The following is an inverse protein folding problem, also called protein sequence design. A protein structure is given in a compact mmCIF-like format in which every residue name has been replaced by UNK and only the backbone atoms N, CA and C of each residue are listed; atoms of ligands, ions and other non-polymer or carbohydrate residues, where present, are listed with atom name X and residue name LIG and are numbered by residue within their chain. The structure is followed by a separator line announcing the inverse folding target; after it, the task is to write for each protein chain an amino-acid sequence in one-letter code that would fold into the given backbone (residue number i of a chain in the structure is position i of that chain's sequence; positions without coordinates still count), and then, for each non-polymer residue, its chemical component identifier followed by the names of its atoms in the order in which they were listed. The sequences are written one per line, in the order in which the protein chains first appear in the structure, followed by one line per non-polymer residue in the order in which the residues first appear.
data_IF_879472505096
#
_entry.id   IF_879472505096
#
_cell.length_a   1.000
_cell.length_b   1.000
_cell.length_c   1.000
_cell.angle_alpha   90.00
_cell.angle_beta   90.00
_cell.angle_gamma   90.00
#
_symmetry.space_group_name_H-M   'P 1'
#
loop_
_entity.id
_entity.type
_entity.pdbx_description
1 polymer ?
#
# COMPACT_ATOMS: atom_id res chain seq x y z
N UNK A 1 -13.34 -17.19 42.49
CA UNK A 1 -11.64 -16.31 42.38
C UNK A 1 -11.94 -15.36 40.98
N UNK A 2 -12.44 -14.16 41.12
CA UNK A 2 -13.12 -13.61 39.50
C UNK A 2 -11.63 -12.92 39.40
N UNK A 3 -10.80 -13.05 38.24
CA UNK A 3 -10.16 -12.20 37.43
C UNK A 3 -10.93 -11.25 36.95
N UNK A 4 -11.11 -10.28 37.66
CA UNK A 4 -11.54 -8.52 36.73
C UNK A 4 -10.15 -7.37 37.27
N UNK A 5 -8.96 -7.49 36.25
CA UNK A 5 -8.55 -6.50 35.69
C UNK A 5 -8.10 -6.52 33.97
N UNK A 6 -8.50 -6.16 33.28
CA UNK A 6 -7.56 -5.04 32.73
C UNK A 6 -8.78 -4.47 31.75
N UNK A 7 -9.51 -3.42 32.35
CA UNK A 7 -10.15 -2.38 31.44
C UNK A 7 -8.87 -1.25 31.17
N UNK A 8 -8.59 -1.34 29.59
CA UNK A 8 -8.29 0.26 29.46
C UNK A 8 -9.49 1.01 28.58
N UNK A 9 -10.01 1.56 29.38
CA UNK A 9 -10.29 3.01 28.79
C UNK A 9 -9.08 3.77 29.07
N UNK A 10 -8.80 4.30 28.16
CA UNK A 10 -7.47 5.83 28.47
C UNK A 10 -7.13 5.78 27.05
N UNK A 11 -8.02 6.90 27.31
CA UNK A 11 -8.09 8.01 26.73
C UNK A 11 -6.60 9.02 26.49
N UNK A 12 -5.69 8.66 26.08
CA UNK A 12 -4.00 9.12 25.88
C UNK A 12 -3.96 9.09 24.73
N UNK A 13 -4.36 10.20 23.74
CA UNK A 13 -3.46 10.42 22.59
C UNK A 13 -3.03 9.09 21.62
N UNK A 14 -3.30 8.23 21.70
CA UNK A 14 -2.58 6.93 20.77
C UNK A 14 -3.16 6.76 19.38
N UNK A 15 -2.42 6.69 18.53
CA UNK A 15 -2.81 6.49 17.31
C UNK A 15 -2.90 4.65 16.83
N UNK A 16 -4.20 4.54 16.50
CA UNK A 16 -4.90 3.10 16.74
C UNK A 16 -4.07 2.78 15.25
N UNK A 17 -2.92 1.56 15.33
CA UNK A 17 -2.23 0.69 14.37
C UNK A 17 -2.71 -0.49 14.39
N UNK A 18 -3.11 -1.04 13.16
CA UNK A 18 -3.68 -2.33 12.87
C UNK A 18 -1.93 -2.97 12.01
N UNK A 19 -1.67 -4.11 12.36
CA UNK A 19 -0.71 -4.89 12.43
C UNK A 19 -0.96 -6.33 11.38
N UNK A 20 -0.47 -6.50 10.24
CA UNK A 20 -0.71 -7.59 9.31
C UNK A 20 0.17 -8.98 10.03
N UNK A 21 0.27 -9.54 10.86
CA UNK A 21 0.31 -10.68 11.41
C UNK A 21 1.75 -11.69 10.50
N UNK A 22 1.09 -11.66 8.76
CA UNK A 22 1.85 -12.69 8.01
C UNK A 22 3.07 -11.94 7.78
N UNK A 23 3.17 -9.99 7.36
CA UNK A 23 3.95 -9.31 6.36
C UNK A 23 4.98 -8.39 7.44
N UNK A 24 4.28 -8.33 8.61
CA UNK A 24 5.00 -7.69 9.84
C UNK A 24 4.82 -5.96 9.38
N UNK A 25 3.69 -5.76 8.25
CA UNK A 25 3.64 -4.43 7.67
C UNK A 25 2.59 -3.79 9.25
N UNK A 26 2.76 -2.69 9.90
CA UNK A 26 1.95 -1.63 10.58
C UNK A 26 0.87 -0.91 9.33
N UNK A 27 -0.28 -0.43 9.74
CA UNK A 27 -0.94 0.53 9.14
C UNK A 27 -1.02 1.67 10.37
N UNK A 28 -1.22 2.51 9.83
CA UNK A 28 -2.24 3.65 11.02
C UNK A 28 -3.07 3.55 10.54
N UNK A 29 -4.07 3.54 10.82
CA UNK A 29 -6.15 3.58 10.14
C UNK A 29 -6.61 4.70 11.26
N UNK A 30 -6.11 4.71 12.64
CA UNK A 30 -6.90 5.79 13.47
C UNK A 30 -6.33 7.37 13.41
N UNK A 31 -5.27 7.54 13.24
CA UNK A 31 -4.36 8.93 13.20
C UNK A 31 -5.03 9.73 11.92
N UNK A 32 -5.40 9.10 10.85
CA UNK A 32 -6.00 9.93 9.88
C UNK A 32 -7.39 10.15 9.60
N UNK A 33 -8.38 9.23 10.71
CA UNK A 33 -9.96 8.93 10.98
C UNK A 33 -10.38 9.53 12.19
N UNK A 34 -9.61 9.36 12.82
CA UNK A 34 -10.51 9.55 14.52
C UNK A 34 -11.01 10.56 14.67
N UNK A 35 -11.47 11.98 14.28
CA UNK A 35 -11.96 13.11 14.53
C UNK A 35 -13.10 13.30 13.00
N UNK A 36 -12.84 12.68 11.84
CA UNK A 36 -13.65 12.91 10.93
C UNK A 36 -14.61 12.11 11.00
N UNK A 37 -15.22 13.05 10.72
CA UNK A 37 -16.86 13.02 9.91
C UNK A 37 -16.65 12.05 8.58
N UNK A 38 -17.98 11.04 8.34
CA UNK A 38 -18.31 10.00 7.13
C UNK A 38 -17.77 11.48 5.82
N UNK A 39 -18.25 12.16 5.83
CA UNK A 39 -18.13 13.21 4.89
C UNK A 39 -16.90 13.45 4.31
N UNK A 40 -15.68 14.54 5.83
CA UNK A 40 -14.58 14.32 5.76
C UNK A 40 -13.57 13.87 5.01
N UNK A 41 -14.30 12.09 5.85
CA UNK A 41 -13.34 10.97 5.31
C UNK A 41 -13.30 10.72 3.87
N UNK A 42 -14.71 10.71 3.24
CA UNK A 42 -14.58 10.45 1.68
C UNK A 42 -13.37 11.72 0.95
N UNK A 43 -13.94 12.96 1.49
CA UNK A 43 -12.87 14.43 0.84
C UNK A 43 -11.46 14.00 1.05
N UNK A 44 -11.03 13.07 1.90
CA UNK A 44 -9.37 12.59 2.16
C UNK A 44 -9.44 11.42 1.94
N UNK A 45 -9.73 10.83 1.31
CA UNK A 45 -9.27 9.44 1.36
C UNK A 45 -8.94 9.18 -0.16
N UNK A 46 -7.25 8.59 -0.21
CA UNK A 46 -6.47 9.02 -0.81
C UNK A 46 -6.81 8.05 -2.03
N UNK A 47 -8.29 7.13 -1.86
CA UNK A 47 -8.12 6.73 -3.53
C UNK A 47 -9.39 6.91 -3.75
N UNK A 48 -9.63 8.39 -3.71
CA UNK A 48 -10.98 8.79 -3.82
C UNK A 48 -10.83 9.76 -5.17
N UNK A 49 -11.96 9.39 -6.32
CA UNK A 49 -11.55 10.39 -7.43
C UNK A 49 -11.06 9.77 -8.67
N UNK A 50 -10.14 10.03 -9.74
CA UNK A 50 -8.95 9.14 -11.30
C UNK A 50 -7.99 9.04 -10.49
N UNK A 51 -7.59 9.04 -8.86
CA UNK A 51 -6.37 9.05 -8.81
C UNK A 51 -5.54 7.69 -8.60
N UNK A 52 -6.84 6.83 -8.79
CA UNK A 52 -6.63 4.97 -8.45
C UNK A 52 -5.66 4.57 -9.80
N UNK A 53 -6.11 5.29 -11.04
CA UNK A 53 -5.09 4.96 -12.76
C UNK A 53 -4.21 5.98 -12.68
N UNK A 54 -3.23 5.68 -11.94
CA UNK A 54 -2.11 6.53 -12.26
C UNK A 54 -1.36 6.05 -13.80
N UNK A 55 -1.17 7.21 -14.90
CA UNK A 55 -0.77 7.46 -15.86
C UNK A 55 0.82 6.50 -15.96
N UNK A 56 1.14 5.12 -16.96
CA UNK A 56 2.14 4.98 -17.19
C UNK A 56 3.56 5.03 -16.84
N UNK A 57 3.49 6.61 -17.77
CA UNK A 57 4.27 7.20 -17.69
C UNK A 57 4.90 7.89 -16.39
N UNK A 58 3.78 8.14 -15.33
CA UNK A 58 4.53 8.71 -14.29
C UNK A 58 5.22 7.28 -13.29
N UNK A 59 4.61 6.55 -13.86
CA UNK A 59 4.76 4.97 -12.64
C UNK A 59 6.31 4.97 -13.21
N UNK A 60 7.12 4.43 -14.57
CA UNK A 60 7.86 4.72 -14.64
C UNK A 60 8.91 5.73 -14.49
N UNK A 61 8.39 7.27 -14.56
CA UNK A 61 9.23 8.25 -13.88
C UNK A 61 9.78 7.21 -12.36
N UNK A 62 9.01 6.88 -11.51
CA UNK A 62 9.65 7.06 -10.05
C UNK A 62 9.82 5.78 -9.79
N UNK A 63 9.26 5.17 -10.72
CA UNK A 63 9.97 3.39 -10.69
C UNK A 63 10.52 2.97 -11.49
N UNK A 64 12.06 2.69 -10.81
CA UNK A 64 13.06 1.44 -11.72
C UNK A 64 12.47 0.84 -12.43
N UNK A 65 11.65 0.14 -11.42
CA UNK A 65 10.88 -1.42 -12.60
C UNK A 65 10.37 -1.53 -13.85
N UNK A 66 9.90 0.06 -13.39
CA UNK A 66 9.33 0.39 -15.23
C UNK A 66 10.06 0.14 -16.39
N UNK A 67 11.14 0.29 -16.45
CA UNK A 67 12.62 0.87 -17.17
C UNK A 67 12.96 -1.14 -17.62
N UNK A 68 13.31 -1.68 -16.22
CA UNK A 68 13.81 -2.78 -16.22
C UNK A 68 13.12 -3.91 -16.70
N UNK A 69 11.76 -3.99 -16.61
CA UNK A 69 10.65 -5.05 -17.36
C UNK A 69 11.00 -4.46 -18.80
N UNK A 70 11.28 -3.65 -19.35
CA UNK A 70 11.37 -3.57 -20.88
C UNK A 70 12.70 -3.81 -21.48
N UNK A 71 13.67 -3.85 -20.43
CA UNK A 71 15.17 -4.04 -20.77
C UNK A 71 15.13 -5.87 -20.64
N UNK A 72 14.26 -6.38 -19.84
CA UNK A 72 14.21 -7.94 -19.50
C UNK A 72 13.81 -8.24 -20.86
N UNK A 73 12.52 -8.28 -21.28
CA UNK A 73 11.60 -8.42 -22.16
C UNK A 73 12.38 -7.98 -23.73
N UNK A 74 13.59 -7.79 -23.72
CA UNK A 74 13.91 -8.11 -25.14
C UNK A 74 15.26 -8.63 -24.73
N UNK A 75 15.97 -8.77 -23.55
CA UNK A 75 16.69 -10.18 -23.56
C UNK A 75 16.29 -11.40 -23.39
N UNK A 76 14.97 -11.92 -22.57
CA UNK A 76 14.48 -12.88 -22.71
C UNK A 76 14.10 -13.03 -24.19
N UNK A 77 13.63 -12.46 -25.25
CA UNK A 77 13.34 -12.37 -26.56
C UNK A 77 14.58 -12.46 -27.65
N UNK A 78 15.61 -12.35 -27.12
CA UNK A 78 16.99 -12.69 -27.90
C UNK A 78 17.08 -13.95 -27.54
N UNK A 79 17.10 -14.32 -25.98
CA UNK A 79 17.36 -15.38 -25.11
C UNK A 79 16.82 -16.32 -26.38
N UNK A 80 15.67 -16.13 -26.11
CA UNK A 80 14.62 -17.65 -26.63
C UNK A 80 14.87 -17.58 -27.88
N UNK A 81 15.03 -16.82 -28.94
CA UNK A 81 15.60 -16.76 -30.16
C UNK A 81 16.90 -18.06 -30.71
N UNK A 82 18.23 -17.32 -29.73
CA UNK A 82 18.84 -18.15 -29.49
C UNK A 82 18.57 -19.26 -29.22
N UNK A 83 18.44 -19.92 -28.09
CA UNK A 83 17.36 -21.59 -27.69
C UNK A 83 17.16 -21.69 -28.31
N UNK A 84 15.94 -21.67 -28.84
CA UNK A 84 15.19 -22.16 -29.41
C UNK A 84 15.25 -22.36 -31.00
N UNK A 85 16.12 -21.72 -31.60
CA UNK A 85 16.37 -21.58 -32.95
C UNK A 85 15.18 -21.51 -33.68
N UNK A 86 14.88 -20.57 -33.46
CA UNK A 86 13.56 -19.83 -34.16
C UNK A 86 13.76 -18.61 -35.00
#
# INVERSE_FOLDING_TARGET
MTDERDRSDGDDGATEVEACGRCSMSTVVGAVTKDQSPEERAERDPFSGERIEVDESAVRRVSPAGYFGDIKARIDAVARRIAYRK
#
